data_IF_146109466398
#
_entry.id   IF_146109466398
#
_cell.length_a   1.000
_cell.length_b   1.000
_cell.length_c   1.000
_cell.angle_alpha   90.00
_cell.angle_beta   90.00
_cell.angle_gamma   90.00
#
_symmetry.space_group_name_H-M   'P 1'
#
loop_
_entity.id
_entity.type
_entity.pdbx_description
1 polymer ?
#
# COMPACT_ATOMS: atom_id res chain seq x y z
N UNK A 1 2.89 -26.93 4.68
CA UNK A 1 3.08 -26.45 3.62
C UNK A 1 1.14 -25.91 3.09
N UNK A 2 0.15 -25.45 3.61
CA UNK A 2 -1.30 -25.29 3.30
C UNK A 2 -1.37 -24.07 2.84
N UNK A 3 -2.12 -23.60 2.04
CA UNK A 3 -3.38 -22.75 2.18
C UNK A 3 -3.69 -21.90 3.52
N UNK A 4 -2.36 -20.93 3.55
CA UNK A 4 -2.69 -20.39 5.03
C UNK A 4 -3.69 -20.37 5.75
N UNK A 5 -4.60 -19.43 5.32
CA UNK A 5 -5.82 -19.31 5.95
C UNK A 5 -6.69 -18.79 5.11
N UNK A 6 -7.96 -20.13 5.50
CA UNK A 6 -9.29 -20.17 4.32
C UNK A 6 -10.17 -19.08 5.45
N UNK A 7 -10.07 -18.04 5.24
CA UNK A 7 -11.19 -16.78 6.35
C UNK A 7 -12.73 -17.07 6.21
N UNK A 8 -13.20 -17.50 4.93
CA UNK A 8 -14.66 -17.83 4.67
C UNK A 8 -14.74 -18.92 3.35
N UNK A 9 -16.15 -19.19 3.33
CA UNK A 9 -16.93 -20.18 2.34
C UNK A 9 -15.53 -20.28 1.04
N UNK A 10 -15.65 -18.67 0.82
CA UNK A 10 -14.87 -18.76 -0.77
C UNK A 10 -13.99 -17.52 -0.54
N UNK A 11 -13.40 -17.37 0.52
CA UNK A 11 -12.65 -16.12 0.13
C UNK A 11 -11.22 -17.15 1.20
N UNK A 12 -9.83 -17.15 0.41
CA UNK A 12 -8.49 -17.37 0.82
C UNK A 12 -7.61 -16.25 0.97
N UNK A 13 -6.87 -16.30 2.01
CA UNK A 13 -5.56 -15.45 2.66
C UNK A 13 -4.56 -16.14 2.38
N UNK A 14 -3.62 -15.42 1.20
CA UNK A 14 -2.23 -15.65 1.49
C UNK A 14 -1.21 -14.54 1.58
N UNK A 15 0.12 -15.02 2.42
CA UNK A 15 1.46 -14.28 2.61
C UNK A 15 2.24 -14.59 1.76
N UNK A 16 1.95 -15.26 1.05
CA UNK A 16 3.51 -15.93 -0.37
C UNK A 16 3.20 -14.40 -1.60
N UNK A 17 4.86 -14.41 -1.52
CA UNK A 17 4.87 -13.31 -2.42
C UNK A 17 4.73 -13.30 -3.96
N UNK A 18 5.14 -14.60 -4.19
CA UNK A 18 5.07 -15.29 -5.58
C UNK A 18 3.53 -15.12 -6.18
N UNK A 19 2.71 -15.66 -4.82
CA UNK A 19 1.18 -15.46 -5.53
C UNK A 19 0.80 -14.00 -5.04
N UNK A 20 0.92 -13.30 -4.16
CA UNK A 20 0.77 -11.88 -4.67
C UNK A 20 1.31 -11.46 -6.00
N UNK A 21 2.64 -11.37 -6.05
CA UNK A 21 3.22 -10.77 -7.58
C UNK A 21 2.36 -11.06 -8.73
N UNK A 22 2.26 -12.27 -8.77
CA UNK A 22 1.45 -13.42 -9.86
C UNK A 22 0.06 -12.24 -9.62
N UNK A 23 -0.74 -12.33 -8.90
CA UNK A 23 -2.56 -11.44 -8.80
C UNK A 23 -1.90 -10.21 -9.27
N UNK A 24 -1.14 -9.24 -8.81
CA UNK A 24 -0.99 -8.28 -8.48
C UNK A 24 0.02 -7.76 -10.20
N UNK A 25 0.42 -8.69 -10.61
CA UNK A 25 1.02 -7.97 -11.72
C UNK A 25 0.27 -7.51 -13.25
N UNK A 26 0.82 -6.69 -13.63
CA UNK A 26 0.21 -5.82 -14.68
C UNK A 26 -0.55 -6.85 -16.12
N UNK A 27 0.24 -7.98 -15.87
CA UNK A 27 -0.66 -9.45 -17.00
C UNK A 27 -1.02 -10.57 -16.32
N UNK A 28 -1.68 -10.05 -15.26
CA UNK A 28 -2.50 -10.70 -14.24
C UNK A 28 -3.86 -10.68 -14.94
N UNK A 29 -4.45 -11.91 -15.08
CA UNK A 29 -5.61 -12.52 -15.48
C UNK A 29 -6.50 -12.72 -14.23
N UNK A 30 -6.31 -12.39 -12.83
CA UNK A 30 -7.11 -12.39 -11.62
C UNK A 30 -7.50 -11.07 -11.90
N UNK A 31 -9.45 -11.32 -11.87
CA UNK A 31 -10.11 -9.95 -11.92
C UNK A 31 -10.36 -9.40 -10.80
N UNK A 32 -10.97 -8.05 -10.46
CA UNK A 32 -11.06 -7.56 -9.17
C UNK A 32 -12.57 -8.88 -8.69
N UNK A 33 -12.34 -8.84 -7.15
CA UNK A 33 -13.22 -9.60 -6.62
C UNK A 33 -14.66 -8.78 -6.57
N UNK A 34 -15.20 -9.56 -5.95
CA UNK A 34 -17.03 -9.12 -5.81
C UNK A 34 -17.24 -7.60 -4.75
N UNK A 35 -16.37 -7.76 -4.14
CA UNK A 35 -16.29 -6.50 -2.64
C UNK A 35 -15.89 -5.25 -3.43
N UNK A 36 -15.03 -5.21 -4.88
CA UNK A 36 -15.28 -3.96 -4.74
C UNK A 36 -16.86 -2.91 -5.42
N UNK A 37 -17.54 -3.74 -5.57
CA UNK A 37 -19.03 -3.61 -6.10
C UNK A 37 -19.57 -2.44 -4.41
N UNK A 38 -18.80 -3.15 -3.39
CA UNK A 38 -19.11 -1.94 -1.85
C UNK A 38 -18.83 -0.74 -2.29
N UNK A 39 -17.65 -0.45 -2.99
CA UNK A 39 -17.39 0.96 -3.44
C UNK A 39 -18.36 1.80 -4.19
N UNK A 40 -19.03 1.18 -4.43
CA UNK A 40 -20.58 2.26 -5.85
C UNK A 40 -21.24 3.31 -4.35
N UNK A 41 -20.59 4.66 -5.32
CA UNK A 41 -21.55 5.55 -4.37
C UNK A 41 -22.79 5.50 -4.87
N UNK A 42 -23.52 5.32 -5.94
CA UNK A 42 -25.13 4.82 -6.22
C UNK A 42 -24.88 3.21 -6.39
N UNK A 43 -25.94 2.50 -6.00
CA UNK A 43 -25.91 1.13 -5.91
C UNK A 43 -26.11 0.18 -7.69
N UNK A 44 -26.96 1.01 -8.22
CA UNK A 44 -26.45 0.92 -9.51
C UNK A 44 -25.59 1.18 -10.33
N UNK A 45 -24.46 1.32 -10.03
CA UNK A 45 -23.94 2.38 -11.47
C UNK A 45 -22.96 2.25 -10.42
N UNK A 46 -21.22 1.35 -11.26
CA UNK A 46 -19.93 1.24 -11.37
C UNK A 46 -19.39 2.73 -11.26
N UNK A 47 -18.52 3.16 -10.35
CA UNK A 47 -17.72 4.26 -10.10
C UNK A 47 -16.25 3.83 -10.55
N UNK A 48 -15.16 4.66 -10.92
CA UNK A 48 -13.72 4.02 -11.44
C UNK A 48 -13.13 3.34 -10.00
N UNK A 49 -13.51 3.00 -9.13
CA UNK A 49 -13.17 1.75 -8.05
C UNK A 49 -13.92 0.90 -8.26
N UNK A 50 -14.93 0.92 -8.33
CA UNK A 50 -15.90 -0.60 -8.13
C UNK A 50 -16.20 -1.32 -9.35
N UNK A 51 -15.59 -0.58 -10.71
CA UNK A 51 -15.78 -0.73 -12.04
C UNK A 51 -14.47 -1.96 -12.44
N UNK A 52 -14.67 -3.48 -12.51
CA UNK A 52 -13.84 -4.60 -12.46
C UNK A 52 -13.53 -4.97 -13.63
N UNK A 53 -13.93 -4.42 -14.82
CA UNK A 53 -13.17 -4.33 -15.93
C UNK A 53 -12.50 -3.82 -16.40
N UNK A 54 -11.29 -4.58 -17.11
CA UNK A 54 -9.90 -3.32 -17.17
C UNK A 54 -10.05 -1.84 -18.49
N UNK A 55 -10.91 -2.80 -19.51
CA UNK A 55 -11.54 -1.78 -20.33
C UNK A 55 -12.12 -0.30 -20.19
N UNK A 56 -13.26 -0.83 -19.52
CA UNK A 56 -13.97 0.74 -18.70
C UNK A 56 -13.29 1.11 -17.61
N UNK A 57 -12.49 0.16 -17.00
CA UNK A 57 -11.87 0.97 -15.84
C UNK A 57 -10.74 2.02 -16.40
N UNK A 58 -9.91 1.45 -17.47
CA UNK A 58 -8.92 2.02 -18.36
C UNK A 58 -9.71 3.22 -18.84
N UNK A 59 -10.75 3.19 -19.16
CA UNK A 59 -11.49 4.18 -20.51
C UNK A 59 -12.44 5.28 -18.73
N UNK A 60 -12.62 4.67 -17.93
CA UNK A 60 -12.57 5.87 -17.09
C UNK A 60 -12.08 6.73 -15.97
N UNK A 61 -10.54 5.45 -15.68
CA UNK A 61 -9.68 6.72 -15.43
C UNK A 61 -9.14 7.71 -16.34
N UNK A 62 -9.02 7.05 -17.49
CA UNK A 62 -8.82 8.47 -19.13
C UNK A 62 -9.90 9.44 -18.92
N UNK A 63 -11.27 9.21 -18.99
CA UNK A 63 -12.18 9.94 -18.63
C UNK A 63 -11.97 11.07 -17.57
N UNK A 64 -11.61 10.76 -16.15
CA UNK A 64 -11.18 11.08 -14.94
C UNK A 64 -10.06 12.23 -15.32
N UNK A 65 -9.06 11.30 -15.91
CA UNK A 65 -7.59 12.55 -16.59
C UNK A 65 -7.91 13.32 -17.60
N UNK A 66 -8.99 13.42 -18.33
CA UNK A 66 -9.49 13.82 -19.33
C UNK A 66 -9.91 15.13 -18.78
N UNK A 67 -10.76 14.98 -17.70
CA UNK A 67 -11.46 15.62 -16.58
C UNK A 67 -10.73 16.83 -16.62
N UNK A 68 -9.44 16.32 -15.58
CA UNK A 68 -8.56 16.75 -14.97
C UNK A 68 -7.98 18.39 -16.19
N UNK A 69 -7.50 17.78 -17.26
CA UNK A 69 -7.24 18.53 -18.52
C UNK A 69 -7.96 19.50 -18.86
N UNK A 70 -9.39 18.58 -19.61
CA UNK A 70 -10.62 20.06 -19.71
C UNK A 70 -11.43 20.60 -19.35
N UNK A 71 -10.16 21.38 -18.35
CA UNK A 71 -10.58 22.58 -17.49
C UNK A 71 -12.28 23.40 -17.57
N UNK A 72 -13.60 22.54 -17.84
CA UNK A 72 -14.97 23.71 -17.64
C UNK A 72 -15.99 22.70 -17.15
N UNK A 73 -16.06 21.62 -17.15
CA UNK A 73 -17.21 20.95 -17.30
C UNK A 73 -17.58 20.27 -15.52
N UNK A 74 -16.69 19.92 -14.62
CA UNK A 74 -17.09 19.73 -13.27
C UNK A 74 -17.22 20.92 -12.55
N UNK A 75 -18.30 21.36 -11.99
CA UNK A 75 -18.69 22.03 -11.55
C UNK A 75 -18.44 22.19 -9.81
N UNK A 76 -17.18 21.55 -9.45
CA UNK A 76 -16.92 21.39 -8.17
C UNK A 76 -15.40 22.20 -7.03
N UNK A 77 -15.65 23.32 -8.43
CA UNK A 77 -14.55 24.19 -7.71
C UNK A 77 -15.24 25.62 -7.03
N UNK A 78 -15.44 24.40 -5.77
CA UNK A 78 -15.20 25.35 -4.20
C UNK A 78 -13.90 24.77 -3.82
N UNK A 79 -13.58 23.62 -3.83
CA UNK A 79 -12.32 23.27 -3.46
C UNK A 79 -11.42 22.71 -4.21
N UNK A 80 -10.32 23.53 -4.40
CA UNK A 80 -9.22 22.99 -5.30
C UNK A 80 -8.72 21.48 -4.51
N UNK A 81 -8.11 20.66 -5.68
CA UNK A 81 -7.27 19.43 -5.53
C UNK A 81 -8.31 18.22 -4.05
N UNK A 82 -9.65 18.18 -4.03
CA UNK A 82 -10.10 17.62 -2.95
C UNK A 82 -10.07 16.29 -3.36
N UNK A 83 -9.90 15.92 -4.37
CA UNK A 83 -10.28 14.16 -4.80
C UNK A 83 -8.71 13.85 -4.22
N UNK A 84 -7.53 14.39 -4.75
CA UNK A 84 -6.16 14.29 -4.25
C UNK A 84 -5.71 14.48 -2.35
N UNK A 85 -6.52 15.12 -1.67
CA UNK A 85 -6.86 15.65 -0.53
C UNK A 85 -7.54 14.11 -0.43
N UNK A 86 -8.84 13.86 -0.63
CA UNK A 86 -9.12 12.87 -0.16
C UNK A 86 -8.47 11.65 -0.18
N UNK A 87 -8.06 11.17 -1.14
CA UNK A 87 -7.38 9.86 -1.37
C UNK A 87 -5.82 9.71 -0.33
N UNK A 88 -5.17 11.07 -0.46
CA UNK A 88 -4.20 11.49 0.33
C UNK A 88 -4.29 11.78 1.92
N UNK A 89 -5.43 11.72 2.72
CA UNK A 89 -5.59 12.42 3.95
C UNK A 89 -5.07 11.28 4.89
N UNK A 90 -5.87 10.34 4.83
CA UNK A 90 -6.35 9.11 5.82
C UNK A 90 -4.82 7.97 5.79
N UNK A 91 -4.76 8.34 4.26
CA UNK A 91 -3.13 7.21 4.56
C UNK A 91 -2.19 7.97 4.82
N UNK A 92 -2.13 9.46 4.77
CA UNK A 92 -0.85 10.19 4.97
C UNK A 92 -1.09 10.59 6.64
N UNK A 93 -2.38 10.79 6.89
CA UNK A 93 -2.42 11.04 8.38
C UNK A 93 -1.75 9.54 9.10
N UNK A 94 -2.16 8.45 8.36
CA UNK A 94 -1.44 7.23 9.01
C UNK A 94 -0.20 7.01 9.34
N UNK A 95 0.52 7.65 7.75
CA UNK A 95 2.02 7.59 8.05
C UNK A 95 2.72 8.58 8.83
N UNK A 96 2.10 9.63 9.09
CA UNK A 96 2.39 10.29 9.76
C UNK A 96 2.30 9.97 11.29
N UNK A 97 0.81 9.48 11.73
CA UNK A 97 1.03 9.53 13.49
C UNK A 97 1.62 7.98 13.53
N UNK A 98 2.30 6.86 12.82
CA UNK A 98 3.32 6.11 13.20
C UNK A 98 4.77 6.04 13.26
N UNK A 99 4.85 7.28 12.26
CA UNK A 99 6.59 7.60 12.71
C UNK A 99 6.62 8.47 13.85
N UNK A 100 5.59 9.31 13.80
CA UNK A 100 5.45 10.49 15.56
C UNK A 100 5.33 8.84 16.36
N UNK A 101 4.72 8.33 16.25
CA UNK A 101 4.85 7.12 17.56
C UNK A 101 5.92 6.61 17.99
N UNK A 102 6.76 5.71 16.67
CA UNK A 102 7.59 5.67 17.12
C UNK A 102 9.23 6.69 17.88
N UNK A 103 9.12 7.81 16.87
CA UNK A 103 10.12 8.74 17.89
C UNK A 103 9.39 8.82 18.96
N UNK A 104 8.38 9.08 19.27
CA UNK A 104 8.26 9.61 21.15
C UNK A 104 8.21 8.44 21.79
N UNK A 105 8.10 7.11 21.26
CA UNK A 105 8.47 5.73 22.56
C UNK A 105 9.68 4.98 21.96
N UNK A 106 10.56 5.94 21.49
CA UNK A 106 12.28 5.31 21.39
C UNK A 106 12.97 6.76 21.52
N UNK A 107 13.18 7.17 22.77
CA UNK A 107 13.87 8.42 22.94
C UNK A 107 15.39 8.15 22.30
N UNK A 108 15.90 7.46 21.84
CA UNK A 108 17.70 7.15 21.21
C UNK A 108 16.98 7.64 19.86
N UNK A 109 16.23 7.30 19.36
CA UNK A 109 16.06 7.68 17.90
C UNK A 109 15.37 8.86 17.47
N UNK A 110 14.73 9.75 18.54
CA UNK A 110 14.80 11.20 18.37
C UNK A 110 15.70 11.62 18.85
N UNK A 111 16.83 11.10 19.53
CA UNK A 111 18.20 12.01 19.78
C UNK A 111 18.66 12.20 18.25
N UNK A 112 18.94 10.70 17.55
CA UNK A 112 19.93 10.49 16.43
C UNK A 112 18.80 11.86 15.57
N UNK A 113 17.31 11.60 15.39
CA UNK A 113 16.93 11.80 14.43
C UNK A 113 16.77 13.83 14.26
N UNK A 114 16.89 13.82 16.02
CA UNK A 114 17.35 15.58 15.93
C UNK A 114 18.83 16.32 15.64
N UNK A 115 19.69 15.47 15.73
CA UNK A 115 21.03 15.24 15.27
C UNK A 115 21.15 15.46 14.16
N UNK A 116 20.95 14.60 13.25
CA UNK A 116 20.78 14.53 12.03
C UNK A 116 19.98 15.54 11.49
N UNK A 117 19.10 16.19 11.40
CA UNK A 117 18.48 17.82 10.80
C UNK A 117 19.65 18.81 11.40
N UNK A 118 19.96 18.54 12.58
CA UNK A 118 21.06 19.46 12.97
C UNK A 118 22.31 19.61 11.92
N UNK A 119 22.76 19.09 11.67
CA UNK A 119 24.30 18.10 10.75
C UNK A 119 23.86 18.36 9.48
N UNK A 120 22.85 18.50 9.17
CA UNK A 120 22.70 18.48 7.81
C UNK A 120 22.13 20.28 7.02
N UNK A 121 21.76 20.81 8.43
CA UNK A 121 21.94 22.51 8.20
C UNK A 121 20.13 22.96 7.36
N UNK A 122 19.59 22.18 7.43
CA UNK A 122 18.58 22.15 6.85
C UNK A 122 17.48 23.18 6.29
N UNK A 123 17.25 23.92 5.56
CA UNK A 123 16.55 25.05 5.69
C UNK A 123 15.39 25.29 6.83
N UNK A 124 14.75 26.69 6.65
CA UNK A 124 13.59 26.90 7.38
C UNK A 124 12.37 27.92 6.25
N UNK A 125 11.44 26.96 5.52
CA UNK A 125 10.83 25.92 6.08
C UNK A 125 11.43 25.00 5.28
N UNK A 126 11.58 23.84 5.37
CA UNK A 126 12.43 22.65 4.98
C UNK A 126 12.07 22.12 3.89
N UNK A 127 13.04 22.19 2.76
CA UNK A 127 12.44 21.51 1.64
C UNK A 127 12.26 20.01 1.36
N UNK A 128 11.33 19.68 0.64
CA UNK A 128 11.17 18.25 0.17
C UNK A 128 12.81 17.48 -0.28
N UNK A 129 13.36 18.00 -1.26
CA UNK A 129 14.90 17.44 -1.66
C UNK A 129 15.65 17.09 -0.52
N UNK A 130 15.41 18.31 0.83
CA UNK A 130 16.75 18.53 1.62
C UNK A 130 15.64 16.90 2.39
N UNK A 131 14.45 17.03 2.97
CA UNK A 131 14.36 15.41 3.70
C UNK A 131 14.34 14.52 3.14
N UNK A 132 14.17 14.22 1.80
CA UNK A 132 14.38 13.00 1.11
C UNK A 132 16.11 12.72 1.08
N UNK A 133 16.87 14.07 1.55
CA UNK A 133 18.25 13.35 1.57
C UNK A 133 18.94 13.12 2.82
N UNK A 134 18.09 12.91 3.65
CA UNK A 134 18.05 12.65 4.83
C UNK A 134 18.09 10.99 5.34
N UNK A 135 19.38 9.67 5.36
CA UNK A 135 19.31 8.69 5.12
C UNK A 135 18.32 7.85 6.63
N UNK A 136 18.52 8.57 7.81
CA UNK A 136 18.25 7.89 9.19
C UNK A 136 17.04 8.28 9.38
N UNK A 137 16.06 9.99 8.70
CA UNK A 137 14.89 10.07 8.80
C UNK A 137 14.22 9.15 7.60
N UNK A 138 14.93 9.05 6.50
CA UNK A 138 14.17 8.40 5.25
C UNK A 138 14.31 6.68 6.02
N UNK A 139 15.48 6.15 6.52
CA UNK A 139 15.08 4.76 7.31
C UNK A 139 14.06 4.87 8.11
N UNK A 140 13.61 5.72 9.15
CA UNK A 140 12.53 5.63 10.23
C UNK A 140 11.39 5.71 9.43
N UNK A 141 10.99 6.26 8.32
CA UNK A 141 9.28 6.32 7.72
C UNK A 141 9.62 5.07 6.86
N UNK A 142 10.71 4.37 6.31
CA UNK A 142 10.37 2.61 5.24
C UNK A 142 9.91 2.61 7.03
N UNK A 143 11.07 1.83 7.80
CA UNK A 143 10.18 1.12 8.50
C UNK A 143 8.87 0.94 9.61
N UNK A 144 8.71 2.50 9.68
CA UNK A 144 7.31 2.54 10.44
C UNK A 144 6.70 2.67 8.98
N UNK A 145 6.36 2.35 8.14
CA UNK A 145 5.15 2.18 6.94
C UNK A 145 5.28 0.43 6.87
N UNK A 146 6.48 -0.12 6.83
CA UNK A 146 6.81 -1.78 7.00
C UNK A 146 5.96 -2.46 8.04
N UNK A 147 5.96 -1.53 9.07
CA UNK A 147 5.30 -2.08 10.52
C UNK A 147 3.78 -2.07 10.63
N UNK A 148 3.73 -0.64 9.77
CA UNK A 148 1.90 -0.08 10.41
C UNK A 148 1.72 0.43 8.51
N UNK A 149 1.88 -0.60 7.64
CA UNK A 149 1.28 -0.15 6.30
C UNK A 149 -0.21 0.67 6.46
N UNK A 150 -0.20 2.06 5.59
CA UNK A 150 -1.34 2.59 5.66
C UNK A 150 -2.76 1.58 4.76
N UNK A 151 -2.18 1.20 3.80
CA UNK A 151 -2.93 0.13 3.26
C UNK A 151 -3.49 -1.31 3.36
N UNK A 152 -4.14 -1.47 4.27
CA UNK A 152 -4.21 -3.10 4.69
C UNK A 152 -5.38 -3.83 3.62
N UNK A 153 -6.47 -3.50 2.89
CA UNK A 153 -7.73 -3.66 2.32
C UNK A 153 -6.73 -5.25 1.66
N UNK A 154 -7.63 -6.80 1.71
CA UNK A 154 -7.19 -7.73 1.16
C UNK A 154 -6.82 -7.47 -0.29
N UNK A 155 -7.08 -6.90 -1.20
CA UNK A 155 -7.15 -6.22 -2.32
C UNK A 155 -7.51 -7.52 -3.01
N UNK A 156 -8.56 -8.19 -2.76
CA UNK A 156 -8.99 -9.79 -3.47
C UNK A 156 -9.20 -9.85 -4.46
N UNK A 157 -8.77 -11.01 -5.54
CA UNK A 157 -9.07 -11.36 -6.67
C UNK A 157 -9.62 -12.57 -6.89
N UNK A 158 -10.85 -12.10 -8.07
CA UNK A 158 -11.65 -13.58 -8.33
C UNK A 158 -11.01 -14.62 -8.86
N UNK A 159 -10.77 -16.39 -8.60
CA UNK A 159 -10.28 -16.72 -9.14
C UNK A 159 -10.91 -16.88 -10.64
N UNK A 160 -10.30 -17.63 -12.08
CA UNK A 160 -10.54 -17.66 -13.14
C UNK A 160 -11.72 -18.64 -13.13
N UNK A 161 -12.38 -18.75 -14.27
CA UNK A 161 -13.32 -20.01 -14.35
C UNK A 161 -13.00 -21.34 -14.59
N UNK A 162 -11.22 -21.24 -14.75
CA UNK A 162 -10.53 -22.64 -15.35
C UNK A 162 -9.90 -23.05 -13.91
N UNK A 163 -10.56 -22.38 -12.67
CA UNK A 163 -9.58 -22.37 -11.63
C UNK A 163 -8.11 -22.49 -11.67
N UNK A 164 -7.33 -22.24 -10.02
CA UNK A 164 -5.94 -21.47 -10.15
C UNK A 164 -5.03 -22.74 -9.24
N UNK A 165 -3.97 -22.68 -9.79
CA UNK A 165 -3.54 -23.73 -8.12
C UNK A 165 -2.34 -22.90 -8.19
N UNK A 166 -2.57 -22.83 -6.12
CA UNK A 166 -1.46 -22.15 -5.31
C UNK A 166 -1.14 -22.93 -4.32
N UNK A 167 0.01 -23.24 -4.26
CA UNK A 167 0.74 -23.74 -3.28
C UNK A 167 0.73 -24.88 -3.71
N UNK A 168 0.51 -25.32 -4.54
CA UNK A 168 0.37 -27.27 -4.68
C UNK A 168 -1.15 -27.24 -4.54
N UNK A 169 -1.98 -26.46 -4.17
CA UNK A 169 -3.97 -26.63 -3.99
C UNK A 169 -4.34 -26.13 -4.93
N UNK A 170 -5.56 -27.01 -5.28
CA UNK A 170 -6.76 -26.58 -6.46
C UNK A 170 -7.26 -25.48 -5.96
N UNK A 171 -7.49 -24.36 -6.04
CA UNK A 171 -8.66 -23.60 -5.79
C UNK A 171 -9.90 -23.19 -7.08
N UNK A 172 -11.22 -23.49 -7.09
CA UNK A 172 -12.17 -23.76 -7.52
C UNK A 172 -12.81 -21.91 -8.13
N UNK A 173 -13.26 -22.14 -9.26
CA UNK A 173 -14.02 -20.56 -10.04
C UNK A 173 -14.55 -20.25 -8.41
N UNK A 174 -14.96 -19.03 -8.56
CA UNK A 174 -15.69 -17.78 -7.82
C UNK A 174 -15.13 -17.91 -5.98
N UNK A 175 -13.56 -18.58 -6.48
CA UNK A 175 -12.91 -18.46 -4.57
C UNK A 175 -12.67 -17.14 -5.08
N UNK A 176 -12.45 -16.27 -3.73
CA UNK A 176 -11.37 -14.91 -3.73
C UNK A 176 -10.09 -15.39 -3.37
N UNK A 177 -9.19 -14.77 -4.01
CA UNK A 177 -7.78 -14.79 -3.17
C UNK A 177 -7.23 -13.25 -2.41
N UNK A 178 -6.98 -13.30 -1.47
CA UNK A 178 -6.67 -11.90 -0.80
C UNK A 178 -5.48 -11.79 -0.70
N UNK A 179 -4.49 -10.90 -0.37
CA UNK A 179 -3.47 -11.12 0.43
C UNK A 179 -3.61 -10.40 1.92
N UNK A 180 -2.69 -10.71 2.88
CA UNK A 180 -2.16 -9.90 3.89
C UNK A 180 -1.46 -9.01 4.04
N UNK A 181 -1.24 -8.03 3.48
CA UNK A 181 -0.50 -7.05 4.01
C UNK A 181 1.25 -6.81 5.44
N UNK A 182 -0.16 -7.03 6.33
CA UNK A 182 0.56 -7.26 7.58
C UNK A 182 1.86 -8.50 7.82
N UNK A 183 1.34 -9.26 7.76
CA UNK A 183 2.22 -11.13 7.31
C UNK A 183 3.11 -10.79 6.19
N UNK A 184 2.90 -10.05 4.76
CA UNK A 184 3.96 -10.01 4.11
C UNK A 184 4.68 -8.75 4.61
N UNK A 185 4.78 -8.25 4.60
CA UNK A 185 5.80 -6.99 5.63
C UNK A 185 6.61 -7.54 6.61
N UNK A 186 6.08 -8.50 7.52
CA UNK A 186 6.68 -9.53 8.14
C UNK A 186 6.97 -10.57 7.88
N UNK A 187 7.27 -10.89 6.84
CA UNK A 187 7.86 -12.42 6.18
C UNK A 187 8.97 -12.65 6.81
N UNK A 188 9.85 -13.25 7.71
CA UNK A 188 11.12 -13.78 7.82
C UNK A 188 11.71 -13.95 6.07
N UNK A 189 10.97 -14.23 5.35
CA UNK A 189 11.74 -14.67 3.73
C UNK A 189 12.22 -13.07 3.58
N UNK A 190 11.55 -11.86 3.87
CA UNK A 190 11.50 -10.70 3.66
C UNK A 190 12.53 -9.73 4.29
N UNK A 191 12.34 -10.27 5.29
CA UNK A 191 12.42 -9.18 7.00
C UNK A 191 13.70 -10.50 7.85
N UNK A 192 15.00 -9.96 8.23
CA UNK A 192 16.17 -10.52 8.96
C UNK A 192 15.14 -11.14 10.27
N UNK A 193 15.29 -11.68 11.03
CA UNK A 193 14.63 -12.61 12.54
C UNK A 193 13.93 -11.19 13.40
N UNK A 194 13.73 -9.90 13.36
CA UNK A 194 13.32 -8.89 14.52
C UNK A 194 12.09 -8.38 13.57
N UNK A 195 11.30 -9.09 12.46
CA UNK A 195 10.30 -8.51 11.72
C UNK A 195 9.18 -7.98 12.29
N UNK A 196 8.86 -8.49 13.26
CA UNK A 196 7.79 -7.46 14.53
C UNK A 196 8.33 -6.67 15.16
N UNK A 197 10.01 -6.27 15.03
CA UNK A 197 10.43 -5.31 15.78
C UNK A 197 10.55 -3.94 14.90
N UNK A 198 10.76 -2.93 15.32
CA UNK A 198 10.83 -1.14 15.29
C UNK A 198 12.70 -1.52 15.07
N UNK A 199 13.11 -1.66 13.69
CA UNK A 199 14.60 -1.30 13.49
C UNK A 199 14.87 -1.24 12.36
N UNK A 200 15.05 0.16 12.15
CA UNK A 200 15.23 1.32 11.67
C UNK A 200 16.58 1.31 10.51
N UNK A 201 17.47 0.60 11.42
CA UNK A 201 18.50 0.56 11.03
C UNK A 201 18.82 -0.38 10.06
N UNK A 202 17.67 -1.29 9.72
CA UNK A 202 18.05 -2.25 8.37
C UNK A 202 17.64 -1.58 7.29
N UNK A 203 17.18 -0.16 6.94
CA UNK A 203 17.52 0.41 5.93
C UNK A 203 18.59 1.25 5.85
N UNK A 204 19.70 1.83 6.47
CA UNK A 204 20.90 1.85 6.12
C UNK A 204 21.61 0.83 5.79
N UNK A 205 22.14 1.40 4.57
CA UNK A 205 23.28 0.36 3.98
C UNK A 205 24.40 0.28 4.75
N UNK A 206 24.98 -0.73 5.84
CA UNK A 206 25.93 -0.85 6.20
C UNK A 206 26.89 -1.15 5.09
N UNK A 207 27.11 -0.07 4.04
CA UNK A 207 28.80 -0.05 3.05
C UNK A 207 29.92 0.78 3.29
N UNK A 208 29.69 0.45 4.48
CA UNK A 208 31.14 1.05 5.40
C UNK A 208 31.80 -0.43 6.05
N UNK A 209 32.96 -0.01 5.79
CA UNK A 209 33.38 -1.28 6.24
C UNK A 209 34.09 -2.56 5.62
N UNK A 210 34.54 -2.79 4.33
CA UNK A 210 35.42 -3.66 4.27
C UNK A 210 36.43 -2.94 3.27
#
# INVERSE_FOLDING_TARGET
MCLEYKIGPYHLLTSDLDVMSRMLGVRSRCRCAEWYTGMRFAPTRDNVESEKDEAKHSALRSKMAAGLLARQWYSGREVDRLEERVDGTDTSATAVRVVLLYLFTTPRVLEKFRAEFTEAQVSLPIRDSEANDLPYFQAIIKEALRIWPPVIGLMEKEVQPEGDVVNGQFIPSGANIGYSAFRIFRSKKLCVDDADEFHHERWIDTHQDS
#
